data_IF_149294260570
#
_entry.id   IF_149294260570
#
_cell.length_a   1.000
_cell.length_b   1.000
_cell.length_c   1.000
_cell.angle_alpha   90.00
_cell.angle_beta   90.00
_cell.angle_gamma   90.00
#
_symmetry.space_group_name_H-M   'P 1'
#
loop_
_entity.id
_entity.type
_entity.pdbx_description
1 polymer ?
#
# COMPACT_ATOMS: atom_id res chain seq x y z
N UNK A 1 27.40 -3.35 10.12
CA UNK A 1 26.31 -1.86 9.74
C UNK A 1 25.89 -2.35 8.61
N UNK A 2 25.83 -3.18 7.58
CA UNK A 2 24.36 -3.59 6.94
C UNK A 2 23.85 -4.74 7.50
N UNK A 3 24.14 -5.57 8.69
CA UNK A 3 23.36 -6.59 9.30
C UNK A 3 22.23 -5.64 10.34
N UNK A 4 22.48 -4.70 10.95
CA UNK A 4 22.04 -3.42 11.37
C UNK A 4 20.81 -2.82 11.06
N UNK A 5 21.09 -2.80 9.65
CA UNK A 5 20.22 -1.86 8.87
C UNK A 5 18.73 -2.83 8.24
N UNK A 6 19.52 -4.24 7.84
CA UNK A 6 18.66 -4.98 7.91
C UNK A 6 17.19 -5.78 9.10
N UNK A 7 18.41 -5.90 10.00
CA UNK A 7 17.46 -5.67 11.32
C UNK A 7 16.25 -4.37 11.75
N UNK A 8 16.73 -3.29 11.30
CA UNK A 8 15.93 -2.49 11.24
C UNK A 8 14.79 -2.74 10.36
N UNK A 9 15.29 -2.58 9.50
CA UNK A 9 14.13 -2.69 7.73
C UNK A 9 13.40 -3.92 8.25
N UNK A 10 13.37 -5.09 8.78
CA UNK A 10 12.73 -6.15 8.87
C UNK A 10 11.60 -5.74 10.22
N UNK A 11 12.01 -5.04 11.36
CA UNK A 11 11.56 -4.56 12.57
C UNK A 11 10.67 -3.44 12.07
N UNK A 12 10.69 -2.40 11.08
CA UNK A 12 9.93 -1.47 10.92
C UNK A 12 8.88 -2.14 9.80
N UNK A 13 8.99 -2.75 9.07
CA UNK A 13 8.34 -3.63 8.14
C UNK A 13 6.91 -4.81 8.72
N UNK A 14 7.90 -5.30 9.67
CA UNK A 14 6.68 -5.67 11.25
C UNK A 14 5.99 -4.83 11.69
N UNK A 15 6.86 -3.86 12.10
CA UNK A 15 5.02 -2.77 12.71
C UNK A 15 4.47 -2.26 11.68
N UNK A 16 4.68 -1.35 10.28
CA UNK A 16 4.25 -0.88 9.80
C UNK A 16 2.46 -2.06 8.79
N UNK A 17 3.57 -3.89 9.04
CA UNK A 17 2.35 -4.52 8.29
C UNK A 17 1.28 -4.56 9.72
N UNK A 18 1.65 -4.64 10.72
CA UNK A 18 0.85 -4.64 11.79
C UNK A 18 -0.31 -3.48 11.85
N UNK A 19 0.18 -2.32 11.73
CA UNK A 19 -0.49 -1.09 11.81
C UNK A 19 -1.81 -0.94 10.27
N UNK A 20 -1.22 -1.20 9.34
CA UNK A 20 -1.79 -1.90 8.00
C UNK A 20 -2.63 -2.58 7.89
N UNK A 21 -2.58 -4.00 8.61
CA UNK A 21 -3.92 -5.33 9.10
C UNK A 21 -4.72 -4.57 10.40
N UNK A 22 -4.38 -3.41 11.11
CA UNK A 22 -5.36 -3.36 11.68
C UNK A 22 -6.19 -2.15 11.08
N UNK A 23 -5.50 -1.07 10.24
CA UNK A 23 -6.09 -0.67 9.35
C UNK A 23 -6.84 -1.07 8.89
N UNK A 24 -6.96 -1.85 8.07
CA UNK A 24 -7.24 -2.35 6.99
C UNK A 24 -9.45 -2.93 7.66
N UNK A 25 -8.74 -4.36 8.57
CA UNK A 25 -9.35 -4.73 9.53
C UNK A 25 -10.62 -3.49 9.94
N UNK A 26 -10.22 -2.50 10.25
CA UNK A 26 -10.82 -1.30 11.06
C UNK A 26 -11.59 -0.99 9.85
N UNK A 27 -11.61 -0.76 8.32
CA UNK A 27 -11.54 -0.22 6.88
C UNK A 27 -13.18 -1.42 6.85
N UNK A 28 -12.39 -2.46 7.11
CA UNK A 28 -13.68 -3.67 6.66
C UNK A 28 -14.94 -3.75 7.36
N UNK A 29 -14.68 -3.53 8.61
CA UNK A 29 -15.77 -3.11 9.72
C UNK A 29 -16.59 -1.87 9.43
N UNK A 30 -15.96 -0.78 9.33
CA UNK A 30 -16.47 0.19 8.69
C UNK A 30 -17.57 0.09 7.62
N UNK A 31 -16.97 -0.37 6.56
CA UNK A 31 -17.29 -0.72 5.41
C UNK A 31 -18.90 -1.67 5.30
N UNK A 32 -18.56 -2.52 6.34
CA UNK A 32 -20.22 -3.72 7.08
C UNK A 32 -20.94 -3.06 7.45
N UNK A 33 -20.44 -2.09 8.92
CA UNK A 33 -20.82 -1.30 9.50
C UNK A 33 -22.06 -0.23 9.14
N UNK A 34 -21.49 0.77 7.93
CA UNK A 34 -22.13 1.66 7.47
C UNK A 34 -22.84 1.42 5.79
N UNK A 35 -23.56 0.47 5.61
CA UNK A 35 -23.99 0.03 4.34
C UNK A 35 -24.76 1.42 3.64
N UNK A 36 -24.27 1.59 2.87
CA UNK A 36 -24.71 2.81 1.87
C UNK A 36 -23.68 3.91 1.73
N UNK A 37 -23.07 4.23 2.49
CA UNK A 37 -21.67 5.61 1.97
C UNK A 37 -21.17 5.72 0.89
N UNK A 38 -21.03 4.28 0.01
CA UNK A 38 -20.52 3.97 -1.61
C UNK A 38 -19.25 4.25 -1.44
N UNK A 39 -18.22 4.48 -0.58
CA UNK A 39 -16.73 4.65 -0.77
C UNK A 39 -16.39 3.38 0.41
N UNK A 40 -14.84 2.75 0.37
CA UNK A 40 -14.39 2.15 1.35
C UNK A 40 -13.16 3.22 1.83
N UNK A 41 -13.14 3.47 2.81
CA UNK A 41 -11.72 3.91 3.64
C UNK A 41 -10.79 3.03 4.15
N UNK A 42 -9.63 2.78 3.58
CA UNK A 42 -8.72 2.06 4.78
C UNK A 42 -7.29 2.43 4.23
N UNK A 43 -6.39 2.85 5.93
CA UNK A 43 -5.04 3.60 5.48
C UNK A 43 -4.02 2.68 5.34
N UNK A 44 -4.65 1.17 5.04
CA UNK A 44 -3.59 0.19 5.24
C UNK A 44 -2.74 0.32 3.84
N UNK A 45 -3.26 0.94 2.94
CA UNK A 45 -2.58 1.55 1.79
C UNK A 45 -1.72 2.82 1.49
N UNK A 46 -1.99 3.51 2.54
CA UNK A 46 -1.16 4.49 3.07
C UNK A 46 0.11 4.53 3.69
N UNK A 47 0.16 2.97 4.65
CA UNK A 47 0.85 2.53 5.42
C UNK A 47 1.90 1.89 4.56
N UNK A 48 1.35 1.10 3.44
CA UNK A 48 2.29 0.28 2.61
C UNK A 48 2.76 1.36 1.98
N UNK A 49 2.34 2.59 1.50
CA UNK A 49 2.67 3.65 0.54
C UNK A 49 4.13 4.61 1.09
N UNK A 50 3.53 4.65 2.71
CA UNK A 50 5.00 4.95 3.42
C UNK A 50 6.29 3.77 3.72
N UNK A 51 5.96 2.69 3.91
CA UNK A 51 6.85 1.24 3.96
C UNK A 51 7.52 1.66 2.82
N UNK A 52 6.86 1.54 1.17
CA UNK A 52 7.56 1.55 0.48
C UNK A 52 8.58 3.26 -0.81
N UNK A 53 8.31 4.00 0.47
CA UNK A 53 8.91 5.14 0.08
C UNK A 53 10.27 5.41 1.00
N UNK A 54 10.56 4.40 2.48
CA UNK A 54 11.00 4.00 3.12
C UNK A 54 11.81 3.34 2.75
N UNK A 55 11.73 1.87 2.41
CA UNK A 55 12.24 0.76 1.90
C UNK A 55 11.96 0.43 0.03
N UNK A 56 11.46 1.08 -0.43
CA UNK A 56 11.66 0.78 -2.29
C UNK A 56 10.58 -0.40 -1.58
N UNK A 57 11.05 -1.65 -2.98
CA UNK A 57 10.26 -3.00 -2.95
C UNK A 57 9.87 -3.96 -2.12
N UNK A 58 10.97 -3.86 -0.83
CA UNK A 58 10.16 -4.41 0.29
C UNK A 58 9.26 -4.21 1.33
N UNK A 59 8.83 -2.45 0.99
CA UNK A 59 7.13 -1.42 1.55
C UNK A 59 6.73 -2.55 1.20
N UNK A 60 6.09 -3.16 -0.49
CA UNK A 60 5.01 -3.85 -0.71
C UNK A 60 4.32 -5.18 0.44
N UNK A 61 5.44 -5.64 0.36
CA UNK A 61 4.76 -6.64 1.40
C UNK A 61 4.42 -6.27 2.87
N UNK A 62 4.15 -5.09 3.22
CA UNK A 62 3.33 -4.28 3.97
C UNK A 62 1.54 -4.63 3.29
N UNK A 63 1.44 -4.28 2.32
CA UNK A 63 0.19 -4.45 1.88
C UNK A 63 -0.37 -5.42 1.72
N UNK A 64 0.55 -6.41 0.99
CA UNK A 64 0.45 -7.75 0.88
C UNK A 64 -0.34 -8.57 2.14
N UNK A 65 0.77 -8.47 3.85
CA UNK A 65 0.06 -8.88 4.57
C UNK A 65 -1.17 -8.12 5.62
N UNK A 66 -1.41 -7.34 4.77
CA UNK A 66 -2.58 -6.60 5.14
C UNK A 66 -4.28 -7.07 4.45
N UNK A 67 -3.96 -7.55 3.32
CA UNK A 67 -4.83 -8.08 2.88
C UNK A 67 -5.18 -9.92 3.70
N UNK A 68 -3.99 -10.34 4.14
CA UNK A 68 -4.17 -11.23 4.99
C UNK A 68 -5.56 -12.01 6.28
N UNK A 69 -5.92 -10.72 6.64
CA UNK A 69 -7.09 -10.95 7.71
C UNK A 69 -8.20 -11.03 6.77
N UNK A 70 -8.77 -10.56 5.26
CA UNK A 70 -9.29 -10.43 4.29
C UNK A 70 -9.99 -11.78 4.01
N UNK A 71 -8.68 -12.71 3.92
CA UNK A 71 -9.22 -14.16 3.85
C UNK A 71 -10.29 -15.26 5.09
N UNK A 72 -10.26 -14.44 5.76
CA UNK A 72 -11.24 -15.02 7.16
C UNK A 72 -12.62 -13.51 7.35
N UNK A 73 -12.25 -12.58 6.68
CA UNK A 73 -13.57 -11.74 7.12
C UNK A 73 -14.70 -11.70 5.80
N UNK A 74 -14.74 -12.35 5.12
CA UNK A 74 -15.51 -12.54 3.48
C UNK A 74 -15.95 -13.57 3.47
N UNK A 75 -17.24 -13.56 3.50
CA UNK A 75 -18.32 -15.13 3.28
C UNK A 75 -17.75 -16.12 1.92
N UNK A 76 -17.08 -15.38 1.25
CA UNK A 76 -16.63 -16.46 -0.21
C UNK A 76 -15.58 -17.12 0.16
N UNK A 77 -14.91 -18.21 -0.75
CA UNK A 77 -14.08 -19.11 -0.79
C UNK A 77 -12.55 -19.01 -0.56
N UNK A 78 -12.37 -19.60 0.59
CA UNK A 78 -10.52 -19.11 0.83
C UNK A 78 -9.98 -19.05 -0.23
N UNK A 79 -9.73 -19.99 -1.26
CA UNK A 79 -8.99 -19.55 -2.72
C UNK A 79 -8.81 -18.50 -3.10
N UNK A 80 -10.64 -18.12 -3.40
CA UNK A 80 -10.99 -16.72 -3.93
C UNK A 80 -10.55 -15.78 -3.14
N UNK A 81 -10.73 -15.74 -2.07
CA UNK A 81 -9.85 -14.24 -0.87
C UNK A 81 -8.60 -14.53 -0.84
N UNK A 82 -7.73 -15.41 -0.84
CA UNK A 82 -6.42 -15.23 -0.74
C UNK A 82 -6.09 -15.04 -2.53
N UNK A 83 -6.85 -15.26 -3.80
CA UNK A 83 -6.44 -14.40 -4.94
C UNK A 83 -6.83 -12.95 -4.76
N UNK A 84 -8.08 -13.00 -4.11
CA UNK A 84 -8.41 -11.12 -4.46
C UNK A 84 -8.01 -10.56 -3.24
N UNK A 85 -7.04 -10.67 -2.50
CA UNK A 85 -6.56 -9.96 -0.97
C UNK A 85 -4.97 -10.28 -1.47
N UNK A 86 -4.46 -10.96 -0.59
CA UNK A 86 -2.87 -10.49 -0.60
C UNK A 86 -2.07 -11.21 -1.83
N UNK A 87 -2.42 -11.76 -3.01
CA UNK A 87 -2.09 -12.12 -3.97
C UNK A 87 -2.12 -10.31 -5.19
N UNK A 88 -3.91 -10.70 -5.33
CA UNK A 88 -3.72 -8.89 -6.01
C UNK A 88 -3.07 -7.88 -5.34
N UNK A 89 -3.12 -7.71 -3.94
CA UNK A 89 -2.50 -6.80 -3.10
C UNK A 89 -0.60 -6.49 -3.82
N UNK A 90 0.10 -7.34 -4.16
CA UNK A 90 0.89 -7.91 -4.33
C UNK A 90 1.24 -6.68 -5.92
N UNK A 91 0.70 -6.17 -6.43
CA UNK A 91 0.37 -5.59 -7.52
C UNK A 91 0.54 -4.15 -7.48
N UNK A 92 0.56 -4.00 -6.10
CA UNK A 92 1.09 -2.55 -5.26
C UNK A 92 2.56 -2.65 -5.79
N UNK A 93 3.21 -3.07 -6.01
CA UNK A 93 4.85 -3.28 -6.04
C UNK A 93 4.95 -2.69 -7.69
N UNK A 94 3.92 -2.94 -8.62
CA UNK A 94 4.18 -1.73 -9.57
C UNK A 94 4.64 -0.46 -9.60
N UNK A 95 3.94 0.51 -8.43
CA UNK A 95 4.50 1.35 -8.60
C UNK A 95 6.09 1.87 -8.30
N UNK A 96 6.95 0.68 -7.56
CA UNK A 96 7.95 0.78 -7.22
C UNK A 96 8.85 0.38 -8.48
N UNK A 97 8.64 -0.36 -9.43
CA UNK A 97 8.37 -1.00 -11.14
C UNK A 97 8.62 0.66 -11.82
N UNK A 98 7.45 1.09 -11.77
CA UNK A 98 7.68 2.62 -12.75
C UNK A 98 8.48 3.12 -11.71
N UNK A 99 8.88 3.83 -10.79
CA UNK A 99 9.73 4.80 -10.13
C UNK A 99 11.05 4.15 -9.65
N UNK A 100 11.31 2.95 -10.33
CA UNK A 100 12.82 2.20 -10.20
C UNK A 100 13.96 3.43 -10.40
N UNK A 101 14.04 4.23 -10.98
CA UNK A 101 14.94 5.27 -11.65
C UNK A 101 14.87 6.35 -11.03
N UNK A 102 13.83 6.95 -9.60
CA UNK A 102 13.47 7.86 -9.20
C UNK A 102 14.25 7.68 -7.91
N UNK A 103 15.14 8.71 -7.07
CA UNK A 103 15.50 8.70 -5.86
C UNK A 103 13.84 8.81 -4.95
N UNK A 104 13.79 8.04 -4.29
CA UNK A 104 12.15 8.02 -3.54
C UNK A 104 12.51 9.20 -2.08
N UNK A 105 13.44 9.69 -2.09
CA UNK A 105 13.53 11.45 -1.31
C UNK A 105 12.84 12.54 -2.88
N UNK A 106 13.14 12.15 -3.69
CA UNK A 106 12.59 13.03 -4.37
C UNK A 106 11.41 12.71 -5.12
N UNK A 107 10.76 11.66 -4.78
CA UNK A 107 9.26 11.38 -4.75
C UNK A 107 8.11 12.56 -3.69
N UNK A 108 8.93 12.35 -2.59
CA UNK A 108 8.17 12.85 -1.51
C UNK A 108 8.90 14.17 -2.13
N UNK A 109 9.67 15.14 -2.54
CA UNK A 109 9.82 16.46 -2.67
C UNK A 109 8.96 17.11 -3.45
N UNK A 110 8.34 16.72 -4.81
CA UNK A 110 7.36 16.74 -5.91
C UNK A 110 5.92 16.04 -5.65
N UNK A 111 5.22 17.58 -5.28
CA UNK A 111 3.77 17.03 -5.42
C UNK A 111 3.25 16.20 -6.59
N UNK A 112 3.43 15.93 -7.73
CA UNK A 112 3.11 15.86 -9.11
C UNK A 112 4.02 14.07 -8.69
N UNK A 113 5.12 14.15 -8.59
CA UNK A 113 5.75 12.43 -8.31
C UNK A 113 4.78 11.96 -7.07
N UNK A 114 4.75 12.55 -6.10
CA UNK A 114 3.75 12.06 -5.03
C UNK A 114 2.94 11.52 -5.50
N UNK A 115 2.05 12.09 -6.12
CA UNK A 115 0.47 12.26 -6.87
C UNK A 115 1.03 10.92 -7.83
N UNK A 116 1.65 10.87 -8.76
CA UNK A 116 1.74 9.78 -10.44
C UNK A 116 2.25 8.30 -9.28
N UNK A 117 2.81 8.71 -8.15
CA UNK A 117 3.17 7.48 -7.06
C UNK A 117 2.43 6.47 -6.44
N UNK A 118 1.39 7.63 -5.98
CA UNK A 118 0.46 7.00 -5.47
C UNK A 118 -0.79 6.75 -6.48
N UNK A 119 -1.44 7.33 -7.27
CA UNK A 119 -2.49 6.67 -8.36
C UNK A 119 -1.82 5.42 -9.25
N UNK A 120 -0.40 5.28 -9.61
CA UNK A 120 -0.09 4.07 -9.58
C UNK A 120 -0.24 3.23 -8.82
N UNK A 121 0.06 3.30 -7.57
CA UNK A 121 -0.23 2.22 -6.76
C UNK A 121 -1.28 1.75 -6.98
N UNK A 122 -2.54 3.12 -6.82
CA UNK A 122 -3.64 2.57 -6.86
C UNK A 122 -4.14 1.12 -8.29
N UNK A 123 -3.63 1.95 -9.26
CA UNK A 123 -3.67 1.29 -10.41
C UNK A 123 -2.84 0.06 -10.38
N UNK A 124 -1.92 -0.07 -9.95
CA UNK A 124 -1.11 -1.44 -9.75
C UNK A 124 -2.20 -2.44 -9.38
N UNK A 125 -3.06 -2.31 -7.67
CA UNK A 125 -3.85 -2.78 -7.20
C UNK A 125 -5.34 -3.05 -7.99
N UNK A 126 -5.40 -2.40 -8.53
CA UNK A 126 -6.83 -2.50 -9.64
C UNK A 126 -6.64 -3.81 -10.68
N UNK A 127 -5.72 -3.37 -10.83
CA UNK A 127 -5.33 -4.67 -12.35
C UNK A 127 -4.48 -5.75 -11.53
N UNK A 128 -4.37 -5.72 -10.51
CA UNK A 128 -4.28 -6.94 -9.86
C UNK A 128 -5.76 -7.81 -9.22
N UNK A 129 -6.53 -6.88 -8.68
CA UNK A 129 -7.91 -7.12 -8.51
C UNK A 129 -8.83 -7.79 -9.83
N UNK A 130 -8.44 -7.13 -10.53
CA UNK A 130 -9.16 -7.38 -12.22
C UNK A 130 -8.57 -8.77 -12.87
N UNK A 131 -7.51 -8.90 -12.44
CA UNK A 131 -6.68 -10.52 -13.18
C UNK A 131 -7.23 -11.29 -12.15
N UNK A 132 -7.33 -10.93 -10.78
CA UNK A 132 -8.14 -12.29 -9.89
C UNK A 132 -9.52 -12.68 -10.22
N UNK A 133 -10.31 -11.41 -10.65
CA UNK A 133 -11.64 -11.68 -10.72
C UNK A 133 -11.65 -12.55 -12.15
N UNK A 134 -10.84 -11.99 -13.12
CA UNK A 134 -10.81 -12.45 -14.69
C UNK A 134 -10.85 -14.29 -14.19
N UNK A 135 -9.82 -14.51 -13.59
CA UNK A 135 -9.30 -15.76 -13.15
C UNK A 135 -10.71 -16.58 -12.96
N UNK A 136 -11.37 -16.20 -11.61
CA UNK A 136 -12.21 -16.75 -10.80
C UNK A 136 -13.09 -16.89 -11.92
N UNK A 137 -14.03 -15.53 -12.74
CA UNK A 137 -15.19 -15.05 -13.13
C UNK A 137 -15.02 -15.23 -14.90
N UNK A 138 -14.07 -15.06 -15.46
CA UNK A 138 -13.90 -14.83 -16.57
C UNK A 138 -13.86 -13.63 -17.37
N UNK A 139 -14.48 -12.43 -15.94
CA UNK A 139 -14.59 -11.12 -16.46
C UNK A 139 -13.75 -9.93 -16.35
N UNK A 140 -12.58 -9.56 -16.85
CA UNK A 140 -11.72 -8.61 -16.47
C UNK A 140 -12.32 -6.87 -16.51
N UNK A 141 -12.73 -6.75 -17.30
CA UNK A 141 -12.72 -4.93 -17.69
C UNK A 141 -13.74 -4.09 -17.00
N UNK A 142 -14.57 -4.80 -16.63
CA UNK A 142 -15.69 -4.40 -15.62
C UNK A 142 -15.28 -3.96 -14.31
N UNK A 143 -14.48 -5.49 -13.61
CA UNK A 143 -14.14 -5.60 -12.47
C UNK A 143 -12.73 -4.68 -12.20
N UNK A 144 -11.92 -4.73 -12.99
CA UNK A 144 -10.60 -3.67 -12.69
C UNK A 144 -11.30 -2.38 -12.49
N UNK A 145 -12.09 -1.69 -13.23
CA UNK A 145 -12.64 -0.24 -13.34
C UNK A 145 -13.46 -0.11 -12.23
N UNK A 146 -14.33 -1.02 -12.01
CA UNK A 146 -15.08 -0.88 -10.89
C UNK A 146 -14.44 -0.49 -9.42
N UNK A 147 -13.29 -1.48 -9.59
CA UNK A 147 -12.76 -1.85 -8.29
C UNK A 147 -11.33 0.11 -8.12
N UNK A 148 -10.86 0.42 -9.41
CA UNK A 148 -10.79 1.62 -9.66
C UNK A 148 -11.53 3.10 -8.94
N UNK A 149 -12.83 2.97 -9.68
CA UNK A 149 -13.63 3.97 -9.29
C UNK A 149 -14.23 3.69 -7.98
N UNK A 150 -14.44 2.95 -7.40
CA UNK A 150 -14.73 2.69 -5.35
C UNK A 150 -13.79 3.24 -5.08
N UNK A 151 -12.16 3.29 -5.63
CA UNK A 151 -11.00 3.84 -4.35
C UNK A 151 -10.70 5.00 -4.78
N UNK A 152 -11.49 5.95 -5.95
CA UNK A 152 -11.14 7.72 -6.08
C UNK A 152 -11.15 8.33 -4.47
N UNK A 153 -12.22 8.45 -3.98
CA UNK A 153 -12.44 8.46 -2.73
C UNK A 153 -10.95 8.12 -1.78
N UNK A 154 -10.83 7.07 -1.34
CA UNK A 154 -9.89 6.95 -0.55
C UNK A 154 -8.79 7.54 -1.32
N UNK A 155 -8.40 6.89 -2.71
CA UNK A 155 -7.03 7.33 -3.09
C UNK A 155 -6.70 9.30 -2.89
N UNK A 156 -7.80 10.10 -3.21
CA UNK A 156 -7.78 11.38 -2.97
C UNK A 156 -7.14 11.10 -1.16
N UNK A 157 -7.80 10.58 -0.19
CA UNK A 157 -7.84 10.95 1.11
C UNK A 157 -6.58 10.70 1.74
N UNK A 158 -5.87 9.31 0.93
CA UNK A 158 -4.63 8.98 1.22
C UNK A 158 -3.43 9.99 0.30
N UNK A 159 -3.85 10.59 -0.88
CA UNK A 159 -2.58 11.82 -1.15
C UNK A 159 -2.80 12.52 -0.32
N UNK A 160 -4.17 13.56 -0.04
CA UNK A 160 -4.21 14.44 1.32
C UNK A 160 -3.38 14.52 2.30
N UNK A 161 -3.44 12.88 3.06
CA UNK A 161 -2.41 13.08 3.85
C UNK A 161 -0.75 12.16 3.59
N UNK A 162 -0.53 11.86 2.64
CA UNK A 162 0.89 11.89 2.12
C UNK A 162 1.40 13.49 1.95
N UNK A 163 0.23 14.23 1.51
CA UNK A 163 0.69 16.05 1.44
C UNK A 163 1.13 16.23 2.74
N UNK A 164 0.07 16.08 3.80
CA UNK A 164 0.28 16.81 5.52
C UNK A 164 1.65 15.86 6.24
N UNK A 165 1.52 14.78 5.98
CA UNK A 165 2.91 14.53 6.41
C UNK A 165 4.22 14.35 5.86
N UNK A 166 4.29 14.50 4.31
CA UNK A 166 5.85 14.59 3.62
C UNK A 166 6.57 16.06 4.33
N UNK A 167 6.35 16.35 5.41
CA UNK A 167 6.62 17.78 5.95
C UNK A 167 7.09 17.47 7.25
N UNK A 168 6.58 15.99 7.59
CA UNK A 168 7.55 15.50 9.03
C UNK A 168 8.53 14.61 8.58
N UNK A 169 9.56 15.29 9.55
CA UNK A 169 11.12 14.87 9.65
C UNK A 169 11.08 13.14 9.90
N UNK A 170 11.60 12.71 8.95
CA UNK A 170 11.84 10.66 9.37
C UNK A 170 10.94 10.04 9.14
N UNK A 171 9.59 10.44 8.49
CA UNK A 171 8.60 9.33 7.82
C UNK A 171 8.57 9.06 6.54
N UNK A 172 8.72 10.00 5.63
CA UNK A 172 8.91 9.73 3.90
C UNK A 172 10.18 10.21 3.62
N UNK A 173 11.33 9.18 4.17
CA UNK A 173 12.66 9.20 3.76
C UNK A 173 13.46 7.94 3.61
N UNK A 174 13.80 7.92 2.34
CA UNK A 174 14.97 6.85 2.03
C UNK A 174 15.45 6.46 3.21
N UNK A 175 15.27 5.02 4.10
CA UNK A 175 15.72 5.02 5.17
C UNK A 175 17.17 4.30 5.45
N UNK A 176 17.76 3.53 4.35
CA UNK A 176 18.70 3.23 3.85
C UNK A 176 20.13 4.35 4.02
N UNK A 177 19.46 5.41 3.13
CA UNK A 177 20.41 6.72 3.12
C UNK A 177 20.00 7.52 4.42
N UNK A 178 19.41 7.53 4.79
CA UNK A 178 18.92 8.05 6.47
C UNK A 178 19.66 7.42 7.56
N UNK A 179 19.68 6.48 7.66
CA UNK A 179 20.90 5.48 9.01
C UNK A 179 21.77 5.61 8.32
N UNK A 180 22.26 5.79 6.97
CA UNK A 180 24.06 5.63 6.90
C UNK A 180 23.92 7.00 7.21
N UNK A 181 23.74 8.49 6.96
CA UNK A 181 23.81 9.82 7.64
C UNK A 181 23.88 10.04 8.85
N UNK A 182 23.03 9.48 9.73
CA UNK A 182 22.29 9.48 10.81
C UNK A 182 23.34 8.76 11.81
N UNK A 183 23.55 6.98 11.63
CA UNK A 183 24.35 6.31 12.48
C UNK A 183 26.27 6.36 12.13
N UNK A 184 26.75 7.34 11.17
CA UNK A 184 27.66 7.93 11.64
C UNK A 184 27.89 8.86 12.69
N UNK A 185 27.30 8.81 13.65
CA UNK A 185 27.33 10.17 14.64
C UNK A 185 27.14 9.67 16.05
N UNK A 186 27.32 7.96 16.09
CA UNK A 186 27.62 7.50 16.96
C UNK A 186 28.69 6.88 17.58
#
# INVERSE_FOLDING_TARGET
MIDSIEKYRLFDLILLSVIAVVCEIVGEILHITLPGAGYYLSFSILIALIAMIRWGKWGAVVYIVAGIPMIFLHDSSVIENIILYPIANAFIAVSCIVFRFVDRDRIKDNIIRLFLFTVTAYLGVSIGKGVGIFILTGVFSKSAAYYFLTQLFNMTMVFLILIIIKHRNGLLVNMNTYLLQHGQKV
#
